data_IF_440199747565
#
_entry.id   IF_440199747565
#
_cell.length_a   1.000
_cell.length_b   1.000
_cell.length_c   1.000
_cell.angle_alpha   90.00
_cell.angle_beta   90.00
_cell.angle_gamma   90.00
#
_symmetry.space_group_name_H-M   'P 1'
#
loop_
_entity.id
_entity.type
_entity.pdbx_description
1 polymer ?
#
# COMPACT_ATOMS: atom_id res chain seq x y z
N UNK A 1 -9.39 4.28 -0.43
CA UNK A 1 -9.33 5.31 0.13
C UNK A 1 -11.33 5.31 -0.12
N UNK A 2 -12.28 5.49 -0.66
CA UNK A 2 -13.36 5.47 -0.40
C UNK A 2 -13.73 4.46 0.34
N UNK A 3 -13.43 3.26 0.86
CA UNK A 3 -13.50 1.70 1.90
C UNK A 3 -12.97 2.45 3.17
N UNK A 4 -12.34 2.98 3.14
CA UNK A 4 -11.30 3.48 4.44
C UNK A 4 -12.62 4.81 5.26
N UNK A 5 -12.51 5.61 3.96
CA UNK A 5 -13.56 7.25 4.50
C UNK A 5 -14.95 6.40 5.05
N UNK A 6 -15.50 5.66 4.10
CA UNK A 6 -16.89 4.91 5.00
C UNK A 6 -17.05 4.43 6.15
N UNK A 7 -16.00 3.56 6.46
CA UNK A 7 -15.77 3.03 7.44
C UNK A 7 -14.78 3.81 8.75
N UNK A 8 -14.52 4.95 8.56
CA UNK A 8 -13.49 5.75 9.48
C UNK A 8 -14.20 5.82 10.62
N UNK A 9 -15.72 6.05 10.55
CA UNK A 9 -16.16 6.33 12.29
C UNK A 9 -15.83 5.01 13.22
N UNK A 10 -15.95 3.73 12.69
CA UNK A 10 -15.38 2.33 13.13
C UNK A 10 -14.04 2.48 13.59
N UNK A 11 -13.52 3.37 13.27
CA UNK A 11 -12.12 3.06 13.82
C UNK A 11 -12.04 4.13 15.50
N UNK A 12 -12.91 5.11 15.54
CA UNK A 12 -13.08 5.82 16.71
C UNK A 12 -13.63 4.98 17.40
N UNK A 13 -14.09 4.20 17.40
CA UNK A 13 -15.03 3.08 18.62
C UNK A 13 -13.56 2.05 19.35
N UNK A 14 -12.53 2.47 18.49
CA UNK A 14 -11.93 1.70 19.22
C UNK A 14 -10.59 2.44 19.98
N UNK A 15 -10.43 3.70 19.75
CA UNK A 15 -9.59 4.76 19.83
C UNK A 15 -8.30 4.66 19.11
N UNK A 16 -9.17 4.13 18.28
CA UNK A 16 -7.57 4.27 16.62
C UNK A 16 -7.56 5.50 15.93
N UNK A 17 -6.79 6.16 15.32
CA UNK A 17 -6.74 7.15 14.66
C UNK A 17 -6.12 7.15 13.17
N UNK A 18 -6.74 7.14 12.04
CA UNK A 18 -6.35 7.03 10.46
C UNK A 18 -5.39 7.89 10.61
N UNK A 19 -4.95 7.20 9.43
CA UNK A 19 -3.36 8.41 8.35
C UNK A 19 -3.24 7.73 7.71
N UNK A 20 -3.73 8.35 6.18
CA UNK A 20 -3.42 7.86 4.67
C UNK A 20 -1.60 8.43 4.52
N UNK A 21 -1.12 7.98 3.42
CA UNK A 21 0.23 8.49 2.83
C UNK A 21 0.26 8.40 1.64
N UNK A 22 0.57 9.30 1.12
CA UNK A 22 0.82 9.01 -0.45
C UNK A 22 2.64 9.56 -0.65
N UNK A 23 2.77 9.25 -2.05
CA UNK A 23 4.71 9.81 -2.35
C UNK A 23 3.88 11.43 -3.68
N UNK A 24 2.79 11.64 -3.32
CA UNK A 24 2.51 12.74 -3.86
C UNK A 24 2.63 14.32 -3.50
N UNK A 25 3.16 15.06 -4.10
CA UNK A 25 3.23 16.42 -3.51
C UNK A 25 2.59 16.79 -2.55
N UNK A 26 2.30 18.01 -1.33
CA UNK A 26 1.55 18.63 -0.88
C UNK A 26 0.54 19.18 -1.37
N UNK A 27 0.11 19.84 -2.24
CA UNK A 27 -0.38 20.36 -3.10
C UNK A 27 -1.49 19.64 -3.95
N UNK A 28 -0.60 18.78 -4.06
CA UNK A 28 -1.27 17.51 -4.66
C UNK A 28 -2.56 16.56 -3.85
N UNK A 29 -2.08 16.15 -2.69
CA UNK A 29 -2.53 15.41 -1.37
C UNK A 29 -3.71 16.55 -1.05
N UNK A 30 -3.40 17.99 -0.86
CA UNK A 30 -4.52 18.53 -0.46
C UNK A 30 -5.49 18.65 -1.44
N UNK A 31 -5.61 19.22 -2.33
CA UNK A 31 -6.64 19.16 -3.19
C UNK A 31 -7.31 17.62 -3.50
N UNK A 32 -6.80 16.51 -2.95
CA UNK A 32 -7.33 14.95 -2.83
C UNK A 32 -7.99 15.01 -1.59
N UNK A 33 -7.28 15.61 -0.80
CA UNK A 33 -8.13 15.65 0.78
C UNK A 33 -9.37 16.61 0.26
N UNK A 34 -9.49 17.28 -0.05
CA UNK A 34 -10.81 18.40 -0.19
C UNK A 34 -11.83 17.90 -1.18
N UNK A 35 -10.87 17.71 -2.22
CA UNK A 35 -11.75 16.98 -3.54
C UNK A 35 -12.60 15.65 -3.10
N UNK A 36 -12.09 14.73 -2.17
CA UNK A 36 -12.24 13.38 -1.72
C UNK A 36 -13.43 13.68 -0.36
N UNK A 37 -13.53 14.78 -0.12
CA UNK A 37 -13.72 15.38 1.77
C UNK A 37 -13.47 14.17 2.55
N UNK A 38 -11.85 14.01 2.45
CA UNK A 38 -11.54 13.08 3.87
C UNK A 38 -11.23 13.18 4.95
N UNK A 39 -11.88 12.17 5.96
CA UNK A 39 -12.70 12.70 7.72
C UNK A 39 -10.85 12.32 8.14
N UNK A 40 -9.86 11.99 7.42
CA UNK A 40 -8.56 11.37 8.20
C UNK A 40 -7.55 12.45 7.35
N UNK A 41 -6.24 12.50 8.00
CA UNK A 41 -4.83 13.22 7.52
C UNK A 41 -4.49 12.33 6.02
N UNK A 42 -3.78 12.69 5.24
CA UNK A 42 -3.01 12.22 4.48
C UNK A 42 -1.74 12.93 4.97
N UNK A 43 -0.52 11.99 4.78
CA UNK A 43 0.75 12.14 4.77
C UNK A 43 0.88 12.40 3.69
N UNK A 44 2.58 13.14 3.32
CA UNK A 44 3.53 13.03 2.16
C UNK A 44 4.38 12.22 2.13
N UNK A 45 4.90 11.22 1.64
CA UNK A 45 6.20 10.61 1.48
C UNK A 45 6.90 11.28 0.23
N UNK A 46 7.38 12.47 -0.05
CA UNK A 46 7.73 12.76 -1.90
C UNK A 46 9.31 12.49 -1.89
N UNK A 47 10.01 12.33 -0.89
CA UNK A 47 11.19 11.78 -0.91
C UNK A 47 11.23 10.12 -1.05
N UNK A 48 9.82 9.43 -0.59
CA UNK A 48 9.84 8.20 -0.88
C UNK A 48 10.64 7.41 0.26
N UNK A 49 10.83 8.15 1.31
CA UNK A 49 11.90 7.73 2.00
C UNK A 49 11.15 6.22 3.29
N UNK A 50 9.59 6.48 3.72
CA UNK A 50 8.99 5.44 4.28
C UNK A 50 8.78 4.80 3.35
N UNK A 51 7.86 4.75 2.56
CA UNK A 51 7.85 3.50 1.80
C UNK A 51 8.99 3.15 1.19
N UNK A 52 10.13 2.91 1.49
CA UNK A 52 11.20 2.08 1.41
C UNK A 52 11.95 1.47 2.66
N UNK A 53 11.63 2.15 3.49
CA UNK A 53 11.46 1.46 4.71
C UNK A 53 11.01 0.34 4.97
N UNK A 54 9.54 0.79 4.80
CA UNK A 54 8.72 -0.36 4.84
C UNK A 54 8.56 -1.55 3.80
N UNK A 55 9.43 -1.51 2.60
CA UNK A 55 9.60 -2.42 1.49
C UNK A 55 8.73 -2.09 0.51
N UNK A 56 7.88 -1.30 0.65
CA UNK A 56 6.65 -1.30 -0.49
C UNK A 56 6.79 -0.08 -2.02
N UNK A 57 7.74 0.19 -1.91
CA UNK A 57 8.26 0.45 -3.47
C UNK A 57 8.23 -0.79 -4.28
N UNK A 58 6.80 -0.43 -5.06
CA UNK A 58 6.85 -1.09 -6.36
C UNK A 58 7.65 -0.65 -7.64
N UNK A 59 8.74 -1.20 -7.74
CA UNK A 59 9.43 -0.64 -8.73
C UNK A 59 8.71 -0.80 -10.38
N UNK A 60 7.75 -1.40 -10.85
CA UNK A 60 6.98 -1.62 -11.93
C UNK A 60 5.81 -0.57 -12.11
N UNK A 61 5.72 -0.16 -11.40
CA UNK A 61 4.57 1.73 -11.49
C UNK A 61 5.39 2.68 -11.00
N UNK A 62 5.34 3.49 -12.61
CA UNK A 62 5.74 5.14 -12.50
C UNK A 62 7.07 5.08 -11.61
N UNK A 63 7.91 4.68 -11.95
CA UNK A 63 8.96 4.86 -10.71
C UNK A 63 9.05 5.21 -9.17
N UNK A 64 8.14 4.22 -8.73
CA UNK A 64 8.40 4.17 -7.56
C UNK A 64 6.82 4.40 -6.63
N UNK A 65 5.60 4.27 -7.25
CA UNK A 65 3.93 3.96 -5.84
C UNK A 65 4.61 3.02 -5.18
N UNK A 66 4.05 3.16 -3.79
CA UNK A 66 4.00 2.15 -2.80
C UNK A 66 2.67 0.94 -3.40
N UNK A 67 3.09 -0.51 -3.12
CA UNK A 67 2.13 -1.16 -2.86
C UNK A 67 0.93 -0.61 -1.90
N UNK A 68 -0.45 -0.84 -2.10
CA UNK A 68 -1.73 -0.58 -1.17
C UNK A 68 -1.21 -1.58 0.31
N UNK A 69 -0.85 -1.23 1.08
CA UNK A 69 -0.54 -1.97 2.03
C UNK A 69 -1.43 -0.92 3.59
N UNK A 70 -1.86 -1.53 4.65
CA UNK A 70 -2.39 -0.87 5.58
C UNK A 70 -1.19 -1.76 6.96
N UNK A 71 -1.14 -0.72 7.91
CA UNK A 71 -0.15 -0.90 9.34
C UNK A 71 -1.07 -0.36 10.40
N UNK A 72 -1.19 -1.67 11.52
CA UNK A 72 -1.88 -0.82 13.09
C UNK A 72 -0.43 -0.78 13.75
N UNK A 73 -0.40 0.62 14.16
CA UNK A 73 0.79 0.34 15.06
C UNK A 73 0.17 0.99 16.55
N UNK A 74 0.44 -0.05 18.08
CA UNK A 74 -0.13 -0.25 18.75
C UNK A 74 0.66 1.14 19.78
N UNK A 75 0.11 1.62 20.74
CA UNK A 75 0.62 2.88 21.50
C UNK A 75 2.11 2.46 21.67
N UNK A 76 2.75 1.06 22.06
CA UNK A 76 3.87 0.97 22.03
C UNK A 76 4.60 1.48 21.07
N UNK A 77 4.25 1.74 20.05
CA UNK A 77 5.09 2.31 18.44
C UNK A 77 5.52 0.68 17.97
N UNK A 78 5.16 -0.36 17.78
CA UNK A 78 5.03 -1.61 17.51
C UNK A 78 3.96 -2.12 16.37
N UNK A 79 4.22 -2.34 15.22
CA UNK A 79 3.20 -2.60 14.06
C UNK A 79 3.04 -4.69 14.67
N UNK A 80 1.29 -4.06 15.10
CA UNK A 80 1.06 -5.38 15.88
C UNK A 80 -0.12 -5.88 14.17
N UNK A 81 -0.09 -5.00 13.26
CA UNK A 81 -1.28 -5.97 11.83
C UNK A 81 -0.58 -5.21 11.06
N UNK A 82 -0.70 -6.22 9.68
CA UNK A 82 0.28 -5.49 8.36
C UNK A 82 -0.94 -6.15 7.05
N UNK A 83 -1.35 -5.88 6.18
CA UNK A 83 -1.79 -6.18 5.21
C UNK A 83 -1.32 -5.24 4.03
N UNK A 84 -1.02 -6.18 2.53
CA UNK A 84 -0.25 -6.35 1.42
C UNK A 84 -1.42 -6.36 0.87
N UNK A 85 -2.47 -4.88 0.38
CA UNK A 85 -3.27 -5.08 -0.78
C UNK A 85 -2.99 -5.24 -2.40
N UNK A 86 -3.66 -6.11 -3.11
CA UNK A 86 -3.39 -6.03 -4.68
C UNK A 86 -3.88 -4.70 -5.14
N UNK A 87 -3.29 -4.29 -6.20
CA UNK A 87 -3.52 -3.26 -6.78
C UNK A 87 -5.16 -3.53 -7.81
N UNK A 88 -5.89 -4.45 -8.18
CA UNK A 88 -7.00 -5.03 -8.56
C UNK A 88 -8.00 -5.18 -7.52
N UNK A 89 -7.69 -5.75 -6.47
CA UNK A 89 -8.56 -5.86 -5.15
C UNK A 89 -9.49 -4.47 -4.62
N UNK A 90 -10.54 -5.07 -4.15
CA UNK A 90 -11.56 -4.30 -3.51
C UNK A 90 -10.25 -4.52 -1.48
N UNK A 91 -9.80 -3.67 -1.16
CA UNK A 91 -9.54 -3.31 0.02
C UNK A 91 -10.91 -3.77 1.12
N UNK A 92 -10.39 -5.27 1.34
CA UNK A 92 -11.72 -5.63 2.41
C UNK A 92 -10.77 -5.16 3.77
N UNK A 93 -11.98 -4.61 4.65
CA UNK A 93 -11.17 -3.92 6.11
C UNK A 93 -11.64 -4.55 6.78
N UNK A 94 -12.61 -5.82 6.62
CA UNK A 94 -13.07 -6.68 7.57
C UNK A 94 -12.17 -7.27 8.46
N UNK A 95 -10.81 -7.84 7.91
CA UNK A 95 -10.22 -8.28 8.99
C UNK A 95 -9.17 -7.16 9.77
N UNK A 96 -9.18 -5.99 9.23
CA UNK A 96 -8.54 -4.57 10.13
C UNK A 96 -9.65 -5.11 11.09
N UNK A 97 -10.80 -4.33 11.24
CA UNK A 97 -11.53 -3.98 11.86
C UNK A 97 -12.03 -5.44 12.95
N UNK A 98 -12.06 -6.40 13.05
CA UNK A 98 -11.76 -7.40 13.36
C UNK A 98 -10.93 -7.70 14.57
N UNK A 99 -9.89 -7.30 14.06
CA UNK A 99 -8.36 -7.06 14.64
C UNK A 99 -8.50 -5.76 15.85
N UNK A 100 -9.00 -4.93 15.23
CA UNK A 100 -8.93 -4.10 16.39
C UNK A 100 -10.01 -3.99 17.56
N UNK A 101 -11.48 -4.98 16.89
CA UNK A 101 -12.41 -5.59 17.73
C UNK A 101 -11.27 -6.29 18.71
N UNK A 102 -10.94 -7.12 18.93
CA UNK A 102 -9.91 -7.93 19.43
C UNK A 102 -9.57 -7.66 20.47
N UNK A 103 -8.05 -6.42 19.46
CA UNK A 103 -7.10 -5.87 20.77
C UNK A 103 -7.70 -5.29 21.60
N UNK A 104 -9.06 -4.34 20.94
CA UNK A 104 -9.72 -3.81 21.69
C UNK A 104 -10.26 -4.36 23.61
N UNK A 105 -10.54 -5.50 22.96
CA UNK A 105 -11.32 -5.80 24.14
C UNK A 105 -10.19 -7.42 25.21
N UNK A 106 -8.66 -7.60 24.50
CA UNK A 106 -8.29 -8.26 24.99
C UNK A 106 -6.54 -7.50 24.86
N UNK A 107 -6.25 -6.84 25.34
CA UNK A 107 -4.38 -5.75 24.95
C UNK A 107 -3.53 -7.02 24.92
N UNK A 108 -3.55 -7.81 25.49
CA UNK A 108 -2.55 -9.33 25.32
C UNK A 108 -3.02 -9.78 23.44
N UNK A 109 -3.74 -9.89 22.81
CA UNK A 109 -4.11 -10.29 21.55
C UNK A 109 -2.98 -9.97 20.44
N UNK A 110 -2.64 -11.16 19.98
CA UNK A 110 -1.68 -11.57 19.05
C UNK A 110 -2.09 -12.21 18.38
N UNK A 111 -1.99 -11.54 16.25
CA UNK A 111 -2.50 -12.39 15.40
C UNK A 111 -2.26 -13.93 15.30
N UNK A 112 -2.54 -14.95 15.52
CA UNK A 112 -1.74 -16.40 15.46
C UNK A 112 -1.08 -16.05 13.85
N UNK A 113 -1.97 -15.64 13.13
CA UNK A 113 -1.52 -15.48 11.50
C UNK A 113 -1.02 -14.65 11.11
N UNK A 114 0.71 -14.75 11.19
CA UNK A 114 1.79 -13.91 10.67
C UNK A 114 1.26 -13.33 9.32
N UNK A 115 1.58 -11.79 9.29
CA UNK A 115 0.41 -11.26 7.78
C UNK A 115 1.48 -12.18 6.86
N UNK A 116 -0.30 -12.38 5.84
CA UNK A 116 0.15 -13.45 4.68
C UNK A 116 0.87 -12.07 3.61
N UNK A 117 1.98 -12.81 3.09
CA UNK A 117 2.89 -12.12 2.32
C UNK A 117 2.30 -13.12 0.90
N UNK A 118 1.66 -12.34 0.45
CA UNK A 118 0.56 -12.46 -0.75
C UNK A 118 1.89 -12.49 -1.92
N UNK A 119 2.23 -13.02 -2.35
CA UNK A 119 2.99 -12.49 -3.58
C UNK A 119 2.39 -11.77 -4.86
N UNK A 120 2.56 -10.45 -5.04
CA UNK A 120 1.53 -9.56 -5.83
C UNK A 120 2.29 -10.14 -7.30
N UNK A 121 1.39 -11.09 -8.21
CA UNK A 121 1.71 -10.95 -9.67
C UNK A 121 0.79 -10.20 -10.05
N UNK A 122 1.08 -9.35 -10.79
CA UNK A 122 0.71 -8.29 -11.61
C UNK A 122 -0.16 -9.51 -12.38
N UNK A 123 -1.90 -9.24 -12.83
CA UNK A 123 -2.42 -9.94 -13.78
C UNK A 123 -2.41 -9.65 -14.81
N UNK A 124 -3.12 -10.09 -15.79
CA UNK A 124 -2.71 -9.67 -17.53
C UNK A 124 -3.42 -8.45 -17.62
N UNK A 125 -5.07 -8.31 -17.03
CA UNK A 125 -5.52 -7.07 -16.70
C UNK A 125 -4.67 -5.86 -15.96
N UNK A 126 -4.06 -5.80 -15.31
CA UNK A 126 -3.14 -5.21 -14.74
C UNK A 126 -2.18 -4.76 -15.47
N UNK A 127 -1.47 -5.69 -16.36
CA UNK A 127 -0.60 -5.27 -17.59
C UNK A 127 -1.59 -4.45 -18.67
N UNK A 128 -2.71 -4.92 -18.94
CA UNK A 128 -3.24 -4.47 -20.08
C UNK A 128 -3.51 -2.87 -19.91
N UNK A 129 -3.96 -2.88 -18.63
CA UNK A 129 -4.40 -1.64 -18.12
C UNK A 129 -2.85 -0.39 -17.63
N UNK A 130 -1.91 -1.10 -17.06
CA UNK A 130 0.14 -0.54 -17.20
C UNK A 130 0.22 0.11 -18.49
N UNK A 131 -0.14 -0.86 -19.39
CA UNK A 131 0.02 -0.46 -21.40
C UNK A 131 -0.67 0.42 -21.65
N UNK A 132 -1.96 0.26 -21.24
CA UNK A 132 -3.45 1.72 -21.92
C UNK A 132 -2.56 2.79 -21.27
N UNK A 133 -2.26 3.01 -19.77
CA UNK A 133 -1.73 4.44 -19.32
C UNK A 133 -0.32 4.93 -19.59
N UNK A 134 0.26 3.58 -19.95
CA UNK A 134 1.49 4.07 -20.66
C UNK A 134 1.50 4.99 -22.17
N UNK A 135 0.88 4.25 -22.89
CA UNK A 135 -0.15 4.68 -24.57
C UNK A 135 -0.38 6.03 -23.95
N UNK A 136 -1.29 6.31 -23.65
CA UNK A 136 -2.16 7.58 -23.11
C UNK A 136 -1.56 8.96 -22.41
N UNK A 137 -0.41 8.03 -21.33
CA UNK A 137 -0.21 9.15 -20.33
C UNK A 137 1.56 9.11 -20.07
N UNK A 138 2.35 8.36 -20.29
CA UNK A 138 4.00 7.75 -20.28
C UNK A 138 4.17 8.50 -21.26
N UNK A 139 5.49 8.82 -20.13
CA UNK A 139 7.24 9.78 -20.77
C UNK A 139 8.17 8.38 -21.02
N UNK A 140 9.09 9.04 -21.31
CA UNK A 140 10.33 8.18 -22.13
C UNK A 140 10.74 7.20 -21.05
N UNK A 141 10.98 7.52 -19.72
CA UNK A 141 11.27 6.80 -18.58
C UNK A 141 10.33 5.36 -18.52
N UNK A 142 9.27 5.38 -19.07
CA UNK A 142 8.10 4.67 -18.68
C UNK A 142 8.47 3.10 -19.42
N UNK A 143 9.08 3.56 -21.09
CA UNK A 143 8.66 2.98 -22.09
C UNK A 143 10.31 2.33 -21.92
N UNK A 144 11.36 2.66 -21.05
CA UNK A 144 12.52 1.84 -20.62
C UNK A 144 12.57 0.71 -19.57
N UNK A 145 11.68 1.26 -18.41
CA UNK A 145 11.30 -0.21 -17.69
C UNK A 145 10.35 -0.89 -18.61
N UNK A 146 9.32 -0.82 -19.07
CA UNK A 146 8.42 -1.60 -19.83
C UNK A 146 9.21 -2.90 -20.86
N UNK A 147 10.34 -2.30 -21.37
CA UNK A 147 11.43 -3.03 -22.22
C UNK A 147 12.44 -3.68 -21.92
N UNK A 148 12.67 -3.30 -20.16
CA UNK A 148 13.47 -4.19 -19.46
C UNK A 148 12.84 -4.84 -18.35
N UNK A 149 11.85 -5.18 -18.36
CA UNK A 149 10.47 -5.81 -17.31
C UNK A 149 11.30 -7.46 -17.09
N UNK A 150 11.68 -7.83 -18.38
CA UNK A 150 12.01 -9.51 -18.50
C UNK A 150 13.13 -9.52 -17.87
N UNK A 151 14.35 -8.45 -18.12
CA UNK A 151 15.12 -9.03 -17.32
C UNK A 151 15.51 -8.56 -15.96
N UNK A 152 15.06 -7.53 -15.49
CA UNK A 152 14.76 -7.17 -14.04
C UNK A 152 14.41 -8.04 -13.39
N UNK A 153 12.84 -8.85 -14.05
CA UNK A 153 12.71 -10.45 -13.29
C UNK A 153 13.34 -11.24 -13.56
N UNK A 154 14.00 -11.28 -14.14
CA UNK A 154 15.32 -12.87 -14.11
C UNK A 154 16.38 -12.31 -12.99
N UNK A 155 16.71 -11.09 -12.81
CA UNK A 155 17.79 -11.10 -12.30
C UNK A 155 17.32 -11.26 -10.36
N UNK A 156 16.19 -10.34 -10.09
CA UNK A 156 15.39 -10.83 -9.01
C UNK A 156 15.73 -12.15 -8.67
N UNK A 157 15.30 -13.21 -9.71
CA UNK A 157 14.90 -14.90 -9.22
C UNK A 157 15.89 -15.22 -8.90
N UNK A 158 17.28 -14.63 -9.92
CA UNK A 158 18.42 -15.10 -9.62
C UNK A 158 19.07 -14.76 -8.20
N UNK A 159 19.11 -13.66 -7.83
CA UNK A 159 19.77 -13.03 -6.34
C UNK A 159 18.66 -13.81 -5.22
N UNK A 160 18.30 -14.65 -5.52
CA UNK A 160 17.22 -15.12 -4.31
C UNK A 160 18.12 -16.36 -4.23
N UNK A 161 18.52 -17.39 -5.24
CA UNK A 161 19.38 -18.71 -4.97
C UNK A 161 20.76 -18.29 -4.33
N UNK A 162 21.09 -17.38 -4.64
CA UNK A 162 22.51 -16.75 -4.04
C UNK A 162 22.48 -17.23 -2.49
N UNK A 163 21.45 -16.56 -1.42
CA UNK A 163 21.34 -16.37 -0.37
C UNK A 163 20.98 -17.68 -0.01
N UNK A 164 20.53 -18.70 -0.10
CA UNK A 164 20.40 -20.21 0.49
C UNK A 164 21.45 -20.71 0.63
#
# INVERSE_FOLDING_TARGET
MAELKKNHASYGKFNTRVFALSVDPLKQSQNLVKKMDLPFPLLCDEDKHVIDLFHLRNPFEHGGIAYPATFIINPERKICYRSLDGTASRVDLSDELLFLEKIHNDAGYQMDIAPKKSWIIPSLKDGWRMSLNLIFNGNFADWKHFLLFPVEMFRMMVNKFRKR
#
